data_IF_319346589395
#
_entry.id   IF_319346589395
#
_cell.length_a   1.000
_cell.length_b   1.000
_cell.length_c   1.000
_cell.angle_alpha   90.00
_cell.angle_beta   90.00
_cell.angle_gamma   90.00
#
_symmetry.space_group_name_H-M   'P 1'
#
loop_
_entity.id
_entity.type
_entity.pdbx_description
1 polymer ?
#
# COMPACT_ATOMS: atom_id res chain seq x y z
N UNK A 1 4.76 -15.32 -21.69
CA UNK A 1 3.63 -14.86 -22.51
C UNK A 1 2.20 -14.80 -21.30
N UNK A 2 1.66 -13.61 -21.15
CA UNK A 2 0.33 -13.09 -20.16
C UNK A 2 -0.45 -13.92 -21.28
N UNK A 3 -1.57 -14.68 -19.87
CA UNK A 3 -2.88 -15.23 -20.60
C UNK A 3 -3.64 -13.79 -21.23
N UNK A 4 -4.44 -13.83 -22.16
CA UNK A 4 -5.65 -12.81 -22.79
C UNK A 4 -6.20 -12.35 -21.61
N UNK A 5 -6.71 -13.31 -20.87
CA UNK A 5 -7.59 -12.74 -19.37
C UNK A 5 -7.07 -11.87 -18.32
N UNK A 6 -5.84 -11.94 -18.43
CA UNK A 6 -4.86 -11.24 -17.31
C UNK A 6 -5.16 -9.92 -17.17
N UNK A 7 -5.83 -9.52 -16.07
CA UNK A 7 -6.00 -8.22 -15.62
C UNK A 7 -4.97 -7.65 -14.48
N UNK A 8 -3.59 -8.33 -14.13
CA UNK A 8 -2.42 -7.69 -13.61
C UNK A 8 -1.53 -7.23 -15.09
N UNK A 9 -0.87 -6.47 -15.14
CA UNK A 9 0.32 -6.02 -16.03
C UNK A 9 1.33 -5.80 -15.33
N UNK A 10 1.45 -5.17 -14.12
CA UNK A 10 2.77 -4.88 -13.25
C UNK A 10 2.99 -4.67 -12.02
N UNK A 11 3.86 -5.29 -11.13
CA UNK A 11 4.26 -5.19 -9.96
C UNK A 11 5.20 -4.02 -9.75
N UNK A 12 4.27 -3.05 -8.65
CA UNK A 12 4.60 -1.78 -8.81
C UNK A 12 5.71 -1.54 -7.37
N UNK A 13 5.45 -2.48 -6.84
CA UNK A 13 5.75 -2.35 -5.35
C UNK A 13 5.59 -3.29 -4.09
N UNK A 14 6.63 -3.41 -3.30
CA UNK A 14 6.55 -4.40 -1.99
C UNK A 14 6.12 -3.49 -0.48
N UNK A 15 5.55 -4.63 0.15
CA UNK A 15 5.04 -3.39 1.22
C UNK A 15 5.35 -4.34 2.61
N UNK A 16 5.77 -4.00 3.52
CA UNK A 16 5.96 -4.49 4.80
C UNK A 16 5.28 -3.76 5.89
N UNK A 17 4.71 -4.39 6.83
CA UNK A 17 3.82 -4.36 8.03
C UNK A 17 4.93 -4.36 9.03
N UNK A 18 5.42 -3.00 9.99
CA UNK A 18 5.94 -3.20 10.67
C UNK A 18 5.72 -2.85 11.88
N UNK A 19 6.39 -2.89 13.41
CA UNK A 19 6.37 -2.76 14.71
C UNK A 19 6.29 -1.05 15.06
N UNK A 20 7.83 -1.43 14.20
CA UNK A 20 8.56 0.11 14.28
C UNK A 20 9.03 0.23 13.03
N UNK A 21 9.22 1.57 12.58
CA UNK A 21 9.04 2.01 11.23
C UNK A 21 10.41 2.80 11.11
N UNK A 22 10.63 3.68 12.11
CA UNK A 22 12.25 4.24 12.20
C UNK A 22 12.97 3.33 12.25
N UNK A 23 12.86 2.31 12.81
CA UNK A 23 13.83 1.27 13.23
C UNK A 23 14.16 0.59 11.61
N UNK A 24 12.71 0.26 11.34
CA UNK A 24 13.21 -0.79 9.83
C UNK A 24 14.19 0.05 8.82
N UNK A 25 13.39 1.50 8.37
CA UNK A 25 14.39 2.28 8.11
C UNK A 25 15.26 2.38 7.99
N UNK A 26 16.01 2.62 9.80
CA UNK A 26 17.68 2.78 9.65
C UNK A 26 18.09 0.80 9.22
N UNK A 27 17.17 0.07 9.42
CA UNK A 27 18.24 -1.18 9.12
C UNK A 27 18.35 -1.44 7.56
N UNK A 28 17.20 -1.26 6.40
CA UNK A 28 17.49 -0.89 5.51
C UNK A 28 18.19 -0.17 5.05
N UNK A 29 18.32 1.07 5.45
CA UNK A 29 19.16 2.21 4.73
C UNK A 29 20.87 1.48 5.40
N UNK A 30 21.03 1.05 6.31
CA UNK A 30 22.41 0.66 6.29
C UNK A 30 22.81 -0.44 6.21
N UNK A 31 21.95 -1.22 5.29
CA UNK A 31 22.04 -2.62 5.33
C UNK A 31 22.12 -2.99 4.07
N UNK A 32 20.91 -2.75 3.30
CA UNK A 32 20.78 -2.66 1.75
C UNK A 32 21.13 -0.96 0.98
N UNK A 33 21.31 0.07 1.76
CA UNK A 33 21.44 1.21 0.85
C UNK A 33 20.48 1.79 0.38
N UNK A 34 19.08 1.24 1.28
CA UNK A 34 17.56 1.32 0.45
C UNK A 34 17.31 2.80 0.85
N UNK A 35 16.76 3.82 0.04
CA UNK A 35 16.62 5.29 0.88
C UNK A 35 16.79 6.39 -0.49
N UNK A 36 16.58 8.18 -0.30
CA UNK A 36 16.06 8.10 0.96
C UNK A 36 14.71 7.73 0.89
N UNK A 37 13.86 7.90 2.21
CA UNK A 37 12.62 7.57 1.95
C UNK A 37 11.81 8.39 2.33
N UNK A 38 10.78 8.66 1.69
CA UNK A 38 9.47 9.71 1.73
C UNK A 38 8.56 9.18 3.02
N UNK A 39 8.54 9.92 4.24
CA UNK A 39 7.97 9.41 5.50
C UNK A 39 6.41 10.70 5.40
N UNK A 40 5.11 10.08 5.88
CA UNK A 40 4.04 10.87 6.07
C UNK A 40 3.31 10.41 7.39
N UNK A 41 2.18 10.87 7.93
CA UNK A 41 1.52 10.31 8.69
C UNK A 41 0.13 10.31 7.61
N UNK A 42 -0.78 9.36 7.27
CA UNK A 42 -2.05 9.46 7.30
C UNK A 42 -2.98 8.54 8.28
N UNK A 43 -4.30 9.63 8.07
CA UNK A 43 -5.01 9.52 8.97
C UNK A 43 -5.93 10.56 8.86
N UNK A 44 -6.93 10.80 8.99
CA UNK A 44 -7.93 12.09 9.22
C UNK A 44 -7.60 13.21 9.31
N UNK A 45 -7.58 14.42 8.67
CA UNK A 45 -8.36 14.48 7.69
C UNK A 45 -8.02 14.21 6.50
N UNK A 46 -6.44 13.87 6.02
CA UNK A 46 -5.54 13.77 4.96
C UNK A 46 -6.57 12.26 4.60
N UNK A 47 -6.77 11.62 4.96
CA UNK A 47 -7.44 9.98 4.67
C UNK A 47 -8.68 10.37 4.79
N UNK A 48 -9.53 9.91 3.47
CA UNK A 48 -11.04 9.87 3.61
C UNK A 48 -11.50 8.60 2.80
N UNK A 49 -12.57 7.98 2.88
CA UNK A 49 -13.58 7.13 2.10
C UNK A 49 -13.06 5.54 2.61
N UNK A 50 -12.31 5.95 4.29
CA UNK A 50 -12.42 4.58 4.83
C UNK A 50 -12.63 3.54 5.14
N UNK A 51 -12.59 2.13 4.33
CA UNK A 51 -13.47 1.41 4.41
C UNK A 51 -12.86 0.10 4.92
N UNK A 52 -12.93 -0.84 5.89
CA UNK A 52 -13.04 -2.23 6.21
C UNK A 52 -13.94 -2.96 6.04
N UNK A 53 -13.76 -3.78 5.20
CA UNK A 53 -14.84 -5.07 4.52
C UNK A 53 -16.27 -4.49 3.85
N UNK A 54 -15.96 -3.40 3.34
CA UNK A 54 -17.32 -2.43 3.04
C UNK A 54 -17.86 -1.46 4.40
N UNK A 55 -17.38 -1.48 5.66
CA UNK A 55 -17.94 -0.67 6.55
C UNK A 55 -17.22 0.49 6.60
N UNK A 56 -17.36 1.64 6.77
CA UNK A 56 -16.76 3.05 7.60
C UNK A 56 -15.86 3.11 8.43
N UNK A 57 -14.74 2.78 8.66
CA UNK A 57 -14.23 2.76 9.99
C UNK A 57 -12.71 3.88 9.78
N UNK A 58 -12.66 4.48 10.54
CA UNK A 58 -11.13 5.74 10.48
C UNK A 58 -10.13 4.84 11.22
N UNK A 59 -8.86 4.94 10.22
CA UNK A 59 -7.74 4.60 10.63
C UNK A 59 -6.59 5.51 10.59
N UNK A 60 -5.52 4.81 10.79
CA UNK A 60 -4.27 5.81 10.68
C UNK A 60 -2.95 5.10 10.61
N UNK A 61 -1.74 5.54 9.73
CA UNK A 61 -0.54 4.52 10.04
C UNK A 61 0.25 5.78 9.30
N UNK A 62 1.64 5.71 10.12
CA UNK A 62 2.94 5.96 9.38
C UNK A 62 3.05 5.21 8.14
N UNK A 63 4.10 5.94 7.47
CA UNK A 63 3.83 5.18 6.07
C UNK A 63 5.34 5.81 5.56
N UNK A 64 6.33 4.89 4.92
CA UNK A 64 7.44 4.99 4.57
C UNK A 64 7.83 4.56 3.28
N UNK A 65 8.56 5.54 2.25
CA UNK A 65 8.37 5.00 1.04
C UNK A 65 9.57 5.31 0.01
N UNK A 66 10.35 4.34 -0.62
CA UNK A 66 11.95 4.37 -0.96
C UNK A 66 11.38 3.62 -2.38
N UNK A 67 13.16 4.02 -3.45
CA UNK A 67 12.93 3.39 -4.88
C UNK A 67 14.39 2.56 -4.70
N UNK A 68 14.32 1.20 -5.46
CA UNK A 68 15.26 0.78 -5.95
C UNK A 68 15.10 0.60 -7.60
N UNK A 69 15.28 1.52 -8.34
CA UNK A 69 15.11 1.37 -9.55
C UNK A 69 13.84 1.66 -10.32
N UNK A 70 12.63 0.58 -10.53
CA UNK A 70 11.68 0.73 -10.79
C UNK A 70 10.50 0.00 -9.80
N UNK A 71 11.24 -0.54 -8.61
CA UNK A 71 10.40 -0.88 -7.64
C UNK A 71 10.09 0.03 -6.16
N UNK A 72 9.14 0.28 -6.48
CA UNK A 72 8.75 0.95 -4.46
C UNK A 72 9.21 -0.04 -3.21
N UNK A 73 9.52 0.45 -2.45
CA UNK A 73 9.76 0.13 -1.23
C UNK A 73 8.71 0.72 -0.15
N UNK A 74 7.56 -0.11 0.28
CA UNK A 74 6.86 0.71 1.29
C UNK A 74 7.10 -0.23 2.47
N UNK A 75 7.20 0.93 3.82
CA UNK A 75 7.16 0.10 4.97
C UNK A 75 5.76 0.80 5.75
N UNK A 76 5.40 -0.04 6.64
CA UNK A 76 3.95 0.50 7.07
C UNK A 76 3.66 0.07 8.54
N UNK A 77 3.72 1.18 9.45
CA UNK A 77 3.60 1.24 11.03
C UNK A 77 1.78 1.46 11.12
N UNK A 78 1.02 0.62 11.68
CA UNK A 78 -0.55 1.35 11.86
C UNK A 78 -0.13 1.92 13.01
N UNK A 79 -0.69 3.12 13.37
CA UNK A 79 -1.00 4.17 14.79
C UNK A 79 -2.38 3.73 15.34
N UNK A 80 -3.60 4.41 14.58
CA UNK A 80 -4.48 4.41 15.19
C UNK A 80 -5.72 3.65 14.27
N UNK A 81 -6.86 3.59 14.95
CA UNK A 81 -8.14 2.48 14.49
C UNK A 81 -7.75 1.03 13.78
N UNK A 82 -8.93 0.37 13.81
CA UNK A 82 -8.65 -0.73 13.00
C UNK A 82 -7.95 -0.46 12.03
N UNK A 83 -7.63 -1.98 11.22
CA UNK A 83 -6.79 -2.06 10.17
C UNK A 83 -6.53 -3.33 9.71
N UNK A 84 -6.50 -3.61 8.45
CA UNK A 84 -5.52 -4.89 8.46
C UNK A 84 -4.47 -5.06 8.33
N UNK A 85 -3.68 -4.09 8.62
CA UNK A 85 -2.25 -3.88 8.88
C UNK A 85 -2.11 -4.24 10.17
N UNK A 86 -2.99 -4.29 11.22
CA UNK A 86 -2.82 -4.34 13.12
C UNK A 86 -3.53 -5.47 12.71
N UNK A 87 -4.39 -6.06 12.25
CA UNK A 87 -4.65 -7.74 12.12
C UNK A 87 -3.22 -8.56 11.65
N UNK A 88 -2.98 -8.31 10.53
CA UNK A 88 -1.11 -8.87 10.13
C UNK A 88 -0.58 -9.12 11.21
N UNK A 89 0.08 -7.52 11.78
CA UNK A 89 0.69 -7.71 13.22
C UNK A 89 0.51 -8.41 14.23
N UNK A 90 -0.78 -9.06 14.44
CA UNK A 90 -1.21 -9.90 15.42
C UNK A 90 -0.92 -11.47 15.15
N UNK A 91 -1.21 -11.45 14.11
CA UNK A 91 -1.27 -12.88 13.30
C UNK A 91 -0.03 -12.80 12.76
N UNK A 92 1.39 -12.45 12.37
CA UNK A 92 2.50 -12.53 11.79
C UNK A 92 4.03 -11.87 12.42
N UNK A 93 3.40 -10.99 13.60
CA UNK A 93 4.14 -10.43 14.21
C UNK A 93 5.25 -9.17 13.19
N UNK A 94 4.95 -8.61 12.09
CA UNK A 94 5.13 -8.16 10.89
C UNK A 94 5.77 -9.30 9.52
N UNK A 95 6.52 -8.50 8.36
CA UNK A 95 7.00 -8.63 7.38
C UNK A 95 6.50 -8.12 6.33
N UNK A 96 6.35 -9.30 5.10
CA UNK A 96 5.51 -8.63 3.79
C UNK A 96 4.49 -8.71 3.69
N UNK A 97 3.54 -8.08 3.68
CA UNK A 97 1.92 -7.85 3.57
C UNK A 97 1.13 -7.93 2.45
N UNK A 98 1.71 -7.52 1.12
CA UNK A 98 1.47 -6.72 -0.05
C UNK A 98 2.01 -6.37 -0.79
N UNK A 99 1.79 -6.62 -2.14
CA UNK A 99 2.05 -6.01 -3.32
C UNK A 99 1.20 -5.10 -4.08
N UNK A 100 1.36 -3.81 -4.67
CA UNK A 100 1.05 -2.84 -5.58
C UNK A 100 1.32 -3.40 -7.00
N UNK A 101 -0.10 -3.85 -7.52
CA UNK A 101 -0.31 -4.14 -8.83
C UNK A 101 -0.82 -3.66 -9.59
N UNK A 102 -0.15 -2.93 -11.03
CA UNK A 102 -0.98 -2.76 -12.08
C UNK A 102 -2.24 -3.00 -13.02
N UNK A 103 -3.08 -2.71 -12.83
CA UNK A 103 -4.44 -3.39 -13.48
C UNK A 103 -4.45 -3.12 -14.57
N UNK A 104 -4.85 -3.82 -15.85
CA UNK A 104 -4.64 -3.67 -17.05
C UNK A 104 -5.71 -2.62 -17.79
N UNK A 105 -5.57 -1.18 -17.55
CA UNK A 105 -6.38 -0.14 -18.49
C UNK A 105 -7.81 -0.54 -18.34
N UNK A 106 -7.87 -0.62 -17.29
CA UNK A 106 -9.33 -0.73 -16.62
C UNK A 106 -9.55 0.33 -15.80
N UNK A 107 -11.23 1.16 -15.90
CA UNK A 107 -11.70 1.98 -14.73
C UNK A 107 -11.37 1.09 -13.34
N UNK A 108 -11.08 2.01 -12.32
CA UNK A 108 -10.47 1.54 -10.94
C UNK A 108 -11.74 0.90 -10.16
N UNK A 109 -13.15 1.16 -10.84
CA UNK A 109 -14.56 0.50 -10.52
C UNK A 109 -14.42 -0.95 -10.75
N UNK A 110 -13.83 -1.02 -12.30
CA UNK A 110 -14.22 -2.24 -12.83
C UNK A 110 -12.85 -3.30 -12.49
N UNK A 111 -11.84 -3.04 -12.00
CA UNK A 111 -11.06 -3.87 -11.55
C UNK A 111 -11.10 -4.32 -10.58
N UNK A 112 -11.92 -3.77 -9.23
CA UNK A 112 -12.33 -3.88 -8.04
C UNK A 112 -13.90 -5.27 -8.33
N UNK A 113 -14.81 -4.68 -9.31
CA UNK A 113 -15.62 -5.85 -9.87
C UNK A 113 -15.63 -7.10 -10.37
N UNK A 114 -13.98 -6.92 -11.45
CA UNK A 114 -13.37 -7.85 -12.06
C UNK A 114 -13.16 -8.93 -10.71
N UNK A 115 -12.22 -8.34 -9.58
CA UNK A 115 -11.70 -9.74 -8.57
C UNK A 115 -12.87 -9.93 -7.63
N UNK A 116 -13.58 -8.55 -7.52
CA UNK A 116 -15.09 -9.43 -6.82
C UNK A 116 -15.71 -10.97 -7.31
N UNK A 117 -15.74 -10.48 -8.43
CA UNK A 117 -16.39 -11.88 -9.38
C UNK A 117 -15.88 -12.75 -9.55
N UNK A 118 -14.10 -12.45 -9.12
CA UNK A 118 -13.19 -14.01 -9.03
C UNK A 118 -13.28 -14.55 -7.49
N UNK A 119 -14.07 -13.77 -6.71
CA UNK A 119 -14.07 -13.72 -5.29
C UNK A 119 -13.01 -13.05 -4.12
N UNK A 120 -12.03 -12.73 -5.32
CA UNK A 120 -11.50 -11.49 -4.19
C UNK A 120 -11.70 -10.32 -4.01
N UNK A 121 -13.13 -9.81 -3.07
CA UNK A 121 -13.43 -8.69 -2.77
C UNK A 121 -12.56 -7.47 -2.27
N UNK A 122 -12.94 -6.45 -2.25
CA UNK A 122 -11.70 -5.58 -1.79
C UNK A 122 -11.89 -6.00 0.31
N UNK A 123 -10.77 -5.87 0.83
CA UNK A 123 -10.78 -6.18 2.09
C UNK A 123 -10.37 -4.48 2.83
N UNK A 124 -9.96 -3.75 2.47
CA UNK A 124 -9.85 -2.45 2.67
C UNK A 124 -9.70 -1.42 1.41
N UNK A 125 -10.11 0.20 1.78
CA UNK A 125 -10.12 1.48 1.16
C UNK A 125 -10.06 2.42 1.69
N UNK A 126 -9.61 3.29 0.68
CA UNK A 126 -9.52 4.70 1.38
C UNK A 126 -8.91 5.68 -0.14
N UNK A 127 -8.59 6.77 0.49
CA UNK A 127 -8.58 7.93 -0.47
C UNK A 127 -7.69 9.02 0.13
N UNK A 128 -6.74 9.56 -0.60
CA UNK A 128 -5.69 10.76 0.13
C UNK A 128 -5.95 11.65 -1.28
N UNK A 129 -6.15 12.69 -1.27
CA UNK A 129 -6.63 13.64 -2.42
C UNK A 129 -7.62 13.38 -3.23
N UNK A 130 -7.09 12.91 -4.44
CA UNK A 130 -7.85 12.27 -5.97
C UNK A 130 -7.26 10.75 -5.96
N UNK A 131 -6.29 10.54 -5.74
CA UNK A 131 -5.53 8.92 -5.31
C UNK A 131 -6.45 7.99 -4.27
N UNK A 132 -7.28 7.11 -5.32
CA UNK A 132 -7.76 5.75 -4.58
C UNK A 132 -6.81 4.50 -4.59
N UNK A 133 -7.05 3.77 -3.52
CA UNK A 133 -6.67 2.44 -3.40
C UNK A 133 -7.57 1.50 -2.61
N UNK A 134 -7.09 0.25 -3.18
CA UNK A 134 -8.06 -1.08 -2.18
C UNK A 134 -6.91 -1.97 -2.16
N UNK A 135 -6.82 -2.61 -1.17
CA UNK A 135 -6.74 -3.76 -1.10
C UNK A 135 -7.10 -5.30 -0.97
N UNK A 136 -7.23 -5.93 -2.13
CA UNK A 136 -8.10 -6.94 -2.30
C UNK A 136 -7.87 -8.25 -1.73
N UNK A 137 -8.76 -8.73 -1.16
CA UNK A 137 -8.65 -10.26 -0.09
C UNK A 137 -8.34 -11.19 -0.83
N UNK A 138 -7.35 -11.41 -1.46
CA UNK A 138 -6.26 -12.70 -1.87
C UNK A 138 -5.02 -13.31 -1.02
N UNK A 139 -5.29 -12.98 0.25
CA UNK A 139 -3.89 -13.86 1.06
C UNK A 139 -4.93 -15.16 1.29
N UNK A 140 -5.54 -15.40 1.25
CA UNK A 140 -6.03 -17.05 1.97
C UNK A 140 -5.84 -18.09 0.35
N UNK A 141 -6.40 -17.47 -1.03
CA UNK A 141 -6.02 -18.35 -2.09
C UNK A 141 -4.23 -17.81 -2.85
N UNK A 142 -3.75 -17.06 -2.34
CA UNK A 142 -2.92 -16.52 -2.69
C UNK A 142 -1.47 -16.03 -1.94
N UNK A 143 -1.82 -16.50 -0.68
CA UNK A 143 -0.68 -16.16 0.28
C UNK A 143 -0.23 -14.57 0.48
N UNK A 144 -0.62 -13.71 -0.35
CA UNK A 144 -0.59 -12.45 -0.63
C UNK A 144 -1.47 -11.46 -0.40
N UNK A 145 -1.27 -10.26 -0.16
CA UNK A 145 -2.13 -9.53 -0.39
C UNK A 145 -2.15 -8.64 -1.97
N UNK A 146 -3.29 -8.17 -2.53
CA UNK A 146 -2.71 -7.52 -3.39
C UNK A 146 -3.15 -6.09 -3.39
N UNK A 147 -2.85 -5.22 -3.68
CA UNK A 147 -3.07 -3.62 -3.69
C UNK A 147 -3.23 -3.11 -5.32
N UNK A 148 -3.99 -2.53 -5.50
CA UNK A 148 -4.45 -1.81 -6.69
C UNK A 148 -5.04 -0.13 -6.45
N UNK A 149 -3.94 0.83 -7.10
CA UNK A 149 -4.22 2.43 -7.16
C UNK A 149 -5.12 2.86 -7.88
N UNK A 150 -5.84 3.82 -7.82
CA UNK A 150 -6.07 4.69 -8.95
C UNK A 150 -5.00 6.26 -8.51
N UNK A 151 -4.66 6.76 -9.76
CA UNK A 151 -3.97 7.91 -10.11
C UNK A 151 -4.24 8.77 -10.73
N UNK A 152 -4.40 10.05 -10.47
CA UNK A 152 -5.06 11.10 -11.75
C UNK A 152 -3.32 11.32 -12.79
N UNK A 153 -3.84 11.21 -13.93
CA UNK A 153 -3.19 11.60 -15.16
C UNK A 153 -2.25 12.99 -14.38
N UNK A 154 -0.84 12.68 -14.43
CA UNK A 154 0.53 13.95 -14.30
C UNK A 154 0.35 13.90 -12.56
N UNK A 155 0.09 12.76 -11.76
CA UNK A 155 -0.18 12.70 -10.25
C UNK A 155 1.56 13.21 -9.94
N UNK A 156 1.60 13.95 -9.27
CA UNK A 156 2.75 14.18 -8.01
C UNK A 156 2.27 13.86 -7.20
N UNK A 157 3.36 13.19 -6.03
CA UNK A 157 3.72 12.67 -4.98
C UNK A 157 3.62 14.35 -4.06
N UNK A 158 2.81 14.21 -3.00
CA UNK A 158 3.13 15.77 -2.14
C UNK A 158 4.40 15.54 -0.94
N UNK A 159 4.46 16.69 -0.28
CA UNK A 159 6.01 17.12 0.12
C UNK A 159 5.54 15.94 1.29
N UNK A 160 6.72 15.08 1.72
CA UNK A 160 6.85 14.30 3.12
C UNK A 160 6.33 15.00 4.09
N UNK A 161 5.95 14.66 5.30
CA UNK A 161 6.50 15.29 6.57
C UNK A 161 7.34 15.27 7.01
N UNK A 162 8.70 14.52 6.68
CA UNK A 162 9.87 14.69 6.65
C UNK A 162 10.72 13.07 5.57
N UNK A 163 11.95 13.59 4.89
CA UNK A 163 12.77 12.58 4.62
C UNK A 163 14.00 12.02 5.36
N UNK A 164 13.97 10.77 5.44
CA UNK A 164 15.05 9.84 6.40
C UNK A 164 16.23 9.21 5.09
N UNK A 165 17.28 9.49 5.65
CA UNK A 165 17.86 10.55 6.60
C UNK A 165 17.99 11.53 6.41
N UNK A 166 17.51 12.33 5.22
CA UNK A 166 17.42 14.00 4.56
C UNK A 166 16.95 13.41 3.02
N UNK A 167 16.46 14.83 2.60
CA UNK A 167 15.73 14.60 1.29
C UNK A 167 16.53 14.27 0.45
N UNK A 168 16.57 13.58 -0.72
CA UNK A 168 17.39 13.50 -1.82
C UNK A 168 17.97 14.25 -2.99
N UNK A 169 19.58 14.15 -2.93
CA UNK A 169 20.61 14.86 -3.90
C UNK A 169 20.15 15.40 -4.78
#
# INVERSE_FOLDING_TARGET
>A
MALDNGIISDVQQVALVVRDLDKTMAEYTERLGIGPWWVTLYGPPRLTGMRIRGEEVPYSMKLAIAWTGNTMWELIQPVDGPSIYKEFLAAHGGGLHHVLVEHRGTAFEEAIATFSARGCPPLMEGRFGEVRFAYIDTEGPLNTVLEIVDRPEGFVRPEPDYWYPGPPS
#
